data_IF_882004231994
#
_entry.id   IF_882004231994
#
_cell.length_a   1.000
_cell.length_b   1.000
_cell.length_c   1.000
_cell.angle_alpha   90.00
_cell.angle_beta   90.00
_cell.angle_gamma   90.00
#
_symmetry.space_group_name_H-M   'P 1'
#
loop_
_entity.id
_entity.type
_entity.pdbx_description
1 polymer ?
#
# COMPACT_ATOMS: atom_id res chain seq x y z
N UNK A 1 -1.72 29.68 -0.04
CA UNK A 1 -0.42 28.86 0.29
C UNK A 1 0.72 29.96 -0.63
N UNK A 2 2.43 29.46 -0.19
CA UNK A 2 3.36 30.02 -0.59
C UNK A 2 3.89 29.13 -1.85
N UNK A 3 4.14 29.05 -3.02
CA UNK A 3 4.68 28.68 -4.12
C UNK A 3 5.72 27.56 -3.44
N UNK A 4 6.39 27.48 -2.36
CA UNK A 4 7.79 26.72 -2.06
C UNK A 4 6.76 25.85 -1.45
N UNK A 5 5.93 25.96 -0.82
CA UNK A 5 5.13 24.77 0.00
C UNK A 5 4.56 23.38 -1.18
N UNK A 6 3.96 24.20 -2.03
CA UNK A 6 3.23 23.05 -3.36
C UNK A 6 4.18 22.42 -3.55
N UNK A 7 5.76 23.29 -4.00
CA UNK A 7 6.50 22.76 -4.53
C UNK A 7 7.48 21.69 -3.68
N UNK A 8 7.64 21.40 -2.73
CA UNK A 8 8.22 20.80 -1.71
C UNK A 8 7.06 19.57 -2.02
N UNK A 9 6.11 19.92 -1.49
CA UNK A 9 4.53 18.39 -1.05
C UNK A 9 4.84 17.89 -2.31
N UNK A 10 4.84 18.41 -3.97
CA UNK A 10 4.69 17.92 -5.30
C UNK A 10 6.18 17.22 -5.12
N UNK A 11 7.28 17.25 -4.94
CA UNK A 11 8.50 17.08 -4.78
C UNK A 11 8.34 15.77 -4.01
N UNK A 12 7.77 15.92 -2.54
CA UNK A 12 7.82 14.80 -1.97
C UNK A 12 6.81 13.60 -1.99
N UNK A 13 6.08 13.97 -3.03
CA UNK A 13 4.81 12.72 -3.07
C UNK A 13 5.36 12.24 -4.50
N UNK A 14 6.20 13.19 -5.40
CA UNK A 14 7.18 12.50 -6.49
C UNK A 14 7.96 11.48 -5.54
N UNK A 15 8.48 11.64 -4.44
CA UNK A 15 9.33 10.74 -4.10
C UNK A 15 8.79 9.40 -3.24
N UNK A 16 7.67 9.56 -2.84
CA UNK A 16 6.61 8.27 -2.70
C UNK A 16 6.25 7.31 -3.90
N UNK A 17 5.89 7.76 -4.45
CA UNK A 17 5.97 7.27 -5.90
C UNK A 17 6.81 6.12 -6.55
N UNK A 18 8.18 6.86 -6.21
CA UNK A 18 9.57 6.03 -6.76
C UNK A 18 9.27 5.07 -5.96
N UNK A 19 9.04 5.05 -4.79
CA UNK A 19 8.92 3.50 -3.99
C UNK A 19 7.81 2.12 -4.61
N UNK A 20 6.78 2.53 -4.93
CA UNK A 20 5.91 1.83 -6.37
C UNK A 20 6.82 1.36 -6.76
N UNK A 21 7.32 2.43 -7.20
CA UNK A 21 8.14 2.20 -9.05
C UNK A 21 9.36 1.58 -8.60
N UNK A 22 9.64 1.45 -7.60
CA UNK A 22 11.04 0.72 -7.32
C UNK A 22 10.35 -0.69 -7.23
N UNK A 23 9.91 -0.91 -6.71
CA UNK A 23 9.19 -2.48 -6.03
C UNK A 23 8.35 -3.28 -6.77
N UNK A 24 7.64 -2.10 -8.24
CA UNK A 24 7.39 -2.99 -9.40
C UNK A 24 8.62 -3.37 -10.30
N UNK A 25 9.92 -2.44 -10.13
CA UNK A 25 11.11 -3.00 -11.77
C UNK A 25 11.83 -3.84 -10.48
N UNK A 26 11.87 -4.24 -9.36
CA UNK A 26 12.21 -5.35 -8.60
C UNK A 26 11.93 -6.63 -9.00
N UNK A 27 10.02 -5.94 -9.01
CA UNK A 27 9.65 -7.24 -9.37
C UNK A 27 10.10 -8.24 -11.16
N UNK A 28 10.17 -6.69 -11.79
CA UNK A 28 10.34 -7.24 -13.65
C UNK A 28 11.53 -7.46 -13.73
N UNK A 29 13.00 -7.35 -12.97
CA UNK A 29 14.18 -7.21 -13.09
C UNK A 29 14.12 -8.76 -12.88
N UNK A 30 13.69 -9.56 -12.25
CA UNK A 30 13.44 -10.72 -12.39
C UNK A 30 13.22 -11.79 -13.74
N UNK A 31 13.85 -11.72 -15.07
CA UNK A 31 13.69 -12.03 -15.72
C UNK A 31 12.91 -13.71 -15.50
N UNK A 32 11.96 -13.66 -16.56
CA UNK A 32 11.42 -15.00 -16.10
C UNK A 32 11.13 -15.56 -15.00
N UNK A 33 10.22 -15.26 -13.81
CA UNK A 33 10.28 -15.49 -12.74
C UNK A 33 10.06 -16.59 -12.53
N UNK A 34 10.20 -17.69 -11.94
CA UNK A 34 8.90 -18.93 -11.56
C UNK A 34 7.70 -18.66 -10.42
N UNK A 35 6.84 -18.98 -10.48
CA UNK A 35 5.85 -18.80 -10.01
C UNK A 35 6.49 -18.67 -8.71
N UNK A 36 6.84 -19.79 -8.33
CA UNK A 36 7.69 -19.94 -6.84
C UNK A 36 8.20 -18.51 -6.35
N UNK A 37 9.01 -18.19 -6.89
CA UNK A 37 9.86 -16.68 -7.00
C UNK A 37 8.76 -15.37 -6.52
N UNK A 38 7.73 -15.37 -7.19
CA UNK A 38 7.09 -14.47 -7.48
C UNK A 38 5.99 -14.58 -6.14
N UNK A 39 5.66 -15.94 -5.88
CA UNK A 39 4.74 -16.08 -4.54
C UNK A 39 5.53 -15.86 -3.25
N UNK A 40 7.32 -16.31 -3.26
CA UNK A 40 7.74 -15.72 -1.81
C UNK A 40 8.13 -14.32 -1.77
N UNK A 41 7.95 -13.66 -3.68
CA UNK A 41 8.68 -12.15 -2.94
C UNK A 41 7.19 -11.65 -2.60
N UNK A 42 5.87 -11.78 -3.00
CA UNK A 42 4.72 -11.85 -2.58
C UNK A 42 4.41 -11.51 -1.09
N UNK A 43 4.93 -12.71 -0.86
CA UNK A 43 4.19 -13.47 0.61
C UNK A 43 5.46 -12.69 1.56
N UNK A 44 6.85 -12.22 1.11
CA UNK A 44 7.67 -11.09 2.06
C UNK A 44 7.06 -10.09 2.11
N UNK A 45 6.61 -9.41 1.01
CA UNK A 45 6.02 -7.73 0.90
C UNK A 45 4.71 -8.15 1.73
N UNK A 46 3.93 -9.03 1.56
CA UNK A 46 2.14 -9.24 2.81
C UNK A 46 2.80 -9.14 4.21
N UNK A 47 4.05 -9.95 4.44
CA UNK A 47 4.84 -9.74 6.05
C UNK A 47 5.39 -8.45 6.51
N UNK A 48 6.09 -7.87 5.46
CA UNK A 48 6.23 -5.97 5.50
C UNK A 48 5.26 -5.28 5.71
N UNK A 49 4.20 -5.45 5.01
CA UNK A 49 2.59 -4.43 4.96
C UNK A 49 2.14 -4.90 6.40
N UNK A 50 2.15 -6.09 7.25
CA UNK A 50 1.20 -6.98 8.19
C UNK A 50 2.01 -5.73 9.38
N UNK A 51 3.19 -6.27 9.56
CA UNK A 51 4.31 -5.59 10.42
C UNK A 51 3.88 -3.88 10.71
N UNK A 52 4.36 -3.31 9.57
CA UNK A 52 3.76 -1.50 9.09
C UNK A 52 2.26 -1.58 9.63
N UNK A 53 1.84 -2.18 9.23
CA UNK A 53 -0.12 -2.18 9.84
C UNK A 53 0.28 -2.49 11.41
N UNK A 54 0.55 -3.18 11.80
CA UNK A 54 0.55 -3.89 13.54
C UNK A 54 1.18 -2.48 14.04
N UNK A 55 2.46 -2.42 13.64
CA UNK A 55 3.43 -1.66 14.58
C UNK A 55 3.59 -0.04 14.47
N UNK A 56 3.05 0.64 13.31
CA UNK A 56 2.94 1.73 13.10
C UNK A 56 1.21 2.44 12.98
N UNK A 57 0.97 2.06 11.93
CA UNK A 57 -1.01 2.08 11.40
C UNK A 57 -1.63 2.35 12.59
N UNK A 58 -1.79 1.44 13.29
CA UNK A 58 -2.72 1.49 13.89
C UNK A 58 -2.65 2.15 15.41
N UNK A 59 -0.92 1.83 16.04
CA UNK A 59 -0.77 2.35 17.37
C UNK A 59 -0.80 3.88 16.68
N UNK A 60 -0.30 4.52 15.86
CA UNK A 60 0.03 6.29 15.41
C UNK A 60 -1.50 5.94 15.68
N UNK A 61 -2.89 5.58 14.37
CA UNK A 61 -4.14 5.90 14.72
C UNK A 61 -4.63 5.78 16.17
N UNK A 62 -4.13 5.14 17.17
CA UNK A 62 -4.99 5.11 18.70
C UNK A 62 -4.10 6.31 19.87
N UNK A 63 -2.75 7.01 19.13
CA UNK A 63 -2.51 8.25 19.46
C UNK A 63 -2.59 8.94 19.26
N UNK A 64 -3.82 8.86 18.12
CA UNK A 64 -4.36 10.63 17.76
C UNK A 64 -6.06 10.68 17.97
N UNK A 65 -6.70 9.18 18.00
CA UNK A 65 -8.22 9.22 18.56
C UNK A 65 -7.70 7.95 19.73
N UNK A 66 -9.45 7.44 20.04
CA UNK A 66 -9.26 6.44 20.88
C UNK A 66 -9.15 4.79 20.27
N UNK A 67 -8.90 3.67 20.96
CA UNK A 67 -9.17 2.70 20.35
C UNK A 67 -10.66 2.22 20.05
N UNK A 68 -11.26 2.47 20.37
CA UNK A 68 -12.80 2.41 19.43
C UNK A 68 -12.83 3.07 18.32
N UNK A 69 -12.98 4.36 17.94
CA UNK A 69 -12.86 5.08 17.20
C UNK A 69 -11.43 4.33 15.72
N UNK A 70 -10.50 4.03 16.59
CA UNK A 70 -9.57 3.38 15.34
C UNK A 70 -10.26 1.88 15.08
N UNK A 71 -10.61 1.04 15.51
CA UNK A 71 -11.38 -0.26 15.41
C UNK A 71 -12.45 -0.06 14.34
N UNK A 72 -13.64 1.07 14.58
CA UNK A 72 -14.14 1.78 13.94
C UNK A 72 -13.65 2.16 12.73
N UNK A 73 -12.88 2.77 11.99
CA UNK A 73 -12.58 3.24 11.14
C UNK A 73 -11.56 1.82 9.85
N UNK A 74 -10.96 1.13 11.12
CA UNK A 74 -10.66 0.05 10.73
C UNK A 74 -11.65 -0.94 9.76
N UNK A 75 -12.61 -1.30 10.50
CA UNK A 75 -13.47 -1.75 10.20
C UNK A 75 -14.10 -1.09 8.58
N UNK A 76 -14.08 -0.01 8.65
CA UNK A 76 -15.20 1.10 7.35
C UNK A 76 -13.99 0.18 6.52
N UNK A 77 -12.40 0.83 6.48
CA UNK A 77 -11.52 0.23 5.88
C UNK A 77 -12.00 -1.42 5.12
N UNK A 78 -11.14 -2.28 6.11
CA UNK A 78 -11.87 -3.40 5.74
C UNK A 78 -13.39 -4.05 4.82
N UNK A 79 -14.30 -3.52 5.41
CA UNK A 79 -15.84 -3.47 4.84
C UNK A 79 -15.81 -2.53 3.09
N UNK A 80 -15.00 -1.67 2.93
CA UNK A 80 -14.80 -0.97 1.63
C UNK A 80 -14.19 -1.83 0.88
N UNK A 81 -13.10 -2.48 1.08
CA UNK A 81 -12.08 -3.44 0.14
C UNK A 81 -13.48 -4.44 -0.37
N UNK A 82 -13.63 -4.85 1.07
CA UNK A 82 -14.84 -6.54 1.14
C UNK A 82 -16.34 -6.14 0.21
N UNK A 83 -16.25 -4.53 0.37
CA UNK A 83 -17.42 -4.76 -0.72
C UNK A 83 -17.31 -4.76 -2.09
N UNK A 84 -15.99 -4.08 -2.85
CA UNK A 84 -15.83 -3.86 -4.04
C UNK A 84 -14.87 -5.32 -4.55
N UNK A 85 -14.15 -6.19 -3.49
CA UNK A 85 -14.26 -7.68 -3.62
C UNK A 85 -15.62 -8.37 -4.09
N UNK A 86 -16.02 -8.28 -3.19
CA UNK A 86 -17.76 -8.87 -3.36
C UNK A 86 -18.57 -8.89 -4.74
N UNK A 87 -18.69 -7.28 -5.21
CA UNK A 87 -18.76 -7.05 -5.99
C UNK A 87 -18.69 -7.05 -7.56
N UNK A 88 -16.77 -6.83 -7.62
CA UNK A 88 -16.10 -7.54 -8.45
C UNK A 88 -16.04 -9.47 -8.69
N UNK A 89 -16.73 -9.46 -8.15
CA UNK A 89 -16.70 -11.53 -7.67
C UNK A 89 -17.83 -11.95 -8.44
N UNK A 90 -17.03 -12.96 -9.22
CA UNK A 90 -17.67 -14.24 -10.27
C UNK A 90 -18.49 -14.43 -10.87
N UNK A 91 -19.37 -13.02 -10.64
CA UNK A 91 -20.84 -12.74 -11.74
C UNK A 91 -20.57 -11.61 -12.98
N UNK A 92 -19.41 -11.46 -13.37
CA UNK A 92 -18.62 -10.72 -13.42
C UNK A 92 -18.11 -11.25 -15.83
N UNK A 93 -19.23 -11.32 -16.04
CA UNK A 93 -18.97 -11.92 -17.62
C UNK A 93 -17.75 -10.94 -18.73
N UNK A 94 -17.11 -10.28 -17.54
CA UNK A 94 -16.29 -9.88 -18.22
C UNK A 94 -14.28 -10.97 -18.44
N UNK A 95 -13.73 -11.35 -19.73
CA UNK A 95 -12.92 -12.04 -19.60
C UNK A 95 -11.44 -11.22 -18.64
N UNK A 96 -11.31 -11.59 -17.81
CA UNK A 96 -10.14 -11.65 -17.65
C UNK A 96 -9.88 -12.88 -16.80
N UNK A 97 -8.34 -13.18 -17.03
CA UNK A 97 -7.57 -14.38 -16.51
C UNK A 97 -7.74 -14.46 -14.82
N UNK A 98 -7.44 -15.29 -14.36
CA UNK A 98 -7.39 -15.24 -12.34
C UNK A 98 -6.55 -14.27 -12.07
N UNK A 99 -5.65 -14.78 -12.30
CA UNK A 99 -4.42 -13.66 -12.13
C UNK A 99 -4.42 -11.83 -12.77
N UNK A 100 -5.20 -11.52 -13.53
CA UNK A 100 -5.47 -10.47 -13.78
C UNK A 100 -6.47 -9.81 -12.70
N UNK A 101 -7.40 -10.32 -12.70
CA UNK A 101 -8.41 -9.75 -11.60
C UNK A 101 -7.69 -9.82 -10.23
N UNK A 102 -6.69 -10.90 -9.84
CA UNK A 102 -5.80 -10.61 -8.47
C UNK A 102 -5.21 -9.01 -8.52
N UNK A 103 -4.23 -8.73 -9.77
CA UNK A 103 -3.80 -7.60 -10.09
C UNK A 103 -4.49 -6.19 -10.01
N UNK A 104 -5.96 -6.62 -10.32
CA UNK A 104 -6.92 -5.25 -10.38
C UNK A 104 -7.80 -5.70 -9.06
N UNK A 105 -7.58 -6.07 -8.28
CA UNK A 105 -8.23 -6.35 -6.81
C UNK A 105 -6.93 -5.75 -6.04
N UNK A 106 -5.58 -5.91 -5.96
CA UNK A 106 -4.62 -5.33 -5.10
C UNK A 106 -4.30 -4.44 -5.59
N UNK A 107 -4.41 -3.37 -7.05
CA UNK A 107 -4.05 -2.48 -7.63
C UNK A 107 -5.05 -1.44 -6.57
N UNK A 108 -6.76 -1.96 -6.77
CA UNK A 108 -7.53 -1.22 -6.20
C UNK A 108 -7.72 -0.70 -4.99
N UNK A 109 -6.95 -1.86 -4.02
CA UNK A 109 -7.18 -2.32 -2.78
C UNK A 109 -5.98 -0.99 -2.31
N UNK A 110 -4.96 -1.16 -3.06
CA UNK A 110 -3.23 -0.42 -2.70
C UNK A 110 -3.82 1.40 -2.95
N UNK A 111 -4.73 1.46 -4.14
CA UNK A 111 -5.25 2.84 -4.71
C UNK A 111 -6.35 3.82 -3.38
N UNK A 112 -6.90 2.78 -2.52
CA UNK A 112 -7.57 3.28 -1.85
C UNK A 112 -6.73 3.46 -0.31
N UNK A 113 -5.82 2.96 -0.49
CA UNK A 113 -4.92 3.33 0.97
C UNK A 113 -4.34 4.19 0.46
N UNK A 114 -3.43 4.26 -0.11
CA UNK A 114 -2.53 5.42 -0.96
C UNK A 114 -3.69 7.17 -1.23
N UNK A 115 -4.91 6.77 -0.73
CA UNK A 115 -5.50 8.45 -0.48
C UNK A 115 -5.41 8.82 0.56
N UNK A 116 -5.78 8.42 1.23
CA UNK A 116 -5.37 8.41 3.17
C UNK A 116 -4.47 8.96 3.56
N UNK A 117 -3.18 7.87 2.62
CA UNK A 117 -1.86 8.19 3.49
C UNK A 117 -1.29 9.81 2.60
N UNK A 118 -1.53 10.00 1.29
CA UNK A 118 -1.51 10.97 0.28
C UNK A 118 -1.83 12.33 1.71
N UNK A 119 -3.10 12.10 1.81
CA UNK A 119 -3.94 13.73 2.60
C UNK A 119 -2.83 13.21 4.05
N UNK A 120 -2.42 12.50 4.50
CA UNK A 120 -1.36 12.76 6.02
C UNK A 120 -0.32 13.21 5.60
N UNK A 121 0.45 12.71 4.53
CA UNK A 121 1.59 13.44 3.84
C UNK A 121 1.75 15.11 3.88
N UNK A 122 0.53 15.02 3.36
CA UNK A 122 0.15 16.39 2.69
C UNK A 122 0.21 17.28 4.20
N UNK A 123 -0.78 17.55 4.65
CA UNK A 123 -1.01 17.64 6.06
C UNK A 123 -0.25 18.04 6.83
N UNK A 124 0.80 16.89 6.71
CA UNK A 124 2.17 17.11 7.92
C UNK A 124 3.28 17.92 7.54
N UNK A 125 3.23 18.44 6.38
CA UNK A 125 3.83 19.05 5.60
C UNK A 125 3.69 20.98 5.94
N UNK A 126 2.67 21.04 6.06
CA UNK A 126 1.61 22.23 6.88
C UNK A 126 1.92 21.82 8.32
N UNK A 127 1.50 21.54 8.54
CA UNK A 127 2.05 21.25 10.32
C UNK A 127 3.14 21.40 11.10
N UNK A 128 4.63 20.58 10.48
CA UNK A 128 5.48 20.35 10.87
C UNK A 128 6.04 20.02 9.46
N UNK A 129 7.08 20.98 9.13
CA UNK A 129 7.98 20.51 7.92
C UNK A 129 8.73 18.76 7.92
N UNK A 130 9.41 18.87 9.25
CA UNK A 130 10.17 17.90 10.15
C UNK A 130 8.82 16.60 9.77
N UNK A 131 7.76 16.54 9.79
CA UNK A 131 6.53 15.56 10.16
C UNK A 131 6.45 14.79 8.58
N UNK A 132 6.03 16.08 7.70
CA UNK A 132 5.89 15.64 6.24
C UNK A 132 7.28 14.89 5.64
N UNK A 133 8.32 15.45 5.71
CA UNK A 133 9.66 14.80 4.89
C UNK A 133 9.77 13.90 5.94
N UNK A 134 9.44 13.05 6.89
CA UNK A 134 9.17 11.86 7.94
C UNK A 134 8.62 10.95 7.47
N UNK A 135 7.04 11.28 7.15
CA UNK A 135 6.59 10.56 6.35
C UNK A 135 6.48 9.99 5.01
N UNK A 136 6.97 11.05 4.35
CA UNK A 136 7.27 10.85 2.70
C UNK A 136 8.72 9.52 2.64
N UNK A 137 9.67 9.37 3.59
CA UNK A 137 10.68 9.02 3.88
C UNK A 137 10.03 7.29 4.07
N UNK A 138 8.96 7.34 5.34
CA UNK A 138 8.50 6.32 5.58
C UNK A 138 7.69 5.71 4.24
N UNK A 139 7.03 6.47 3.89
CA UNK A 139 5.73 6.07 2.41
C UNK A 139 6.67 5.44 1.16
N UNK A 140 8.12 6.06 1.06
CA UNK A 140 8.40 5.84 -0.03
C UNK A 140 9.12 3.77 0.22
N UNK A 141 9.51 4.00 1.40
CA UNK A 141 10.62 2.51 1.97
C UNK A 141 8.80 1.63 1.66
N UNK A 142 7.86 1.84 2.34
CA UNK A 142 6.29 1.00 2.60
C UNK A 142 5.95 0.74 1.12
N UNK A 143 5.94 1.27 0.37
CA UNK A 143 5.28 1.74 -1.02
C UNK A 143 6.36 0.39 -1.58
N UNK A 144 7.39 -0.16 -2.03
CA UNK A 144 8.31 -0.71 -1.92
C UNK A 144 7.83 -2.05 -2.45
N UNK A 145 6.73 -3.13 -1.37
CA UNK A 145 5.88 -3.74 -0.86
C UNK A 145 4.82 -3.92 -2.01
N UNK A 146 4.40 -2.58 -1.84
CA UNK A 146 3.12 -2.43 -2.88
C UNK A 146 3.44 -2.58 -4.10
N UNK A 147 4.94 -1.85 -4.83
CA UNK A 147 5.18 -1.99 -6.24
C UNK A 147 5.27 -3.37 -6.49
N UNK A 148 5.79 -4.08 -5.15
CA UNK A 148 5.51 -5.66 -5.58
C UNK A 148 4.61 -6.00 -5.63
N UNK A 149 3.54 -6.24 -4.90
CA UNK A 149 2.07 -6.60 -4.63
C UNK A 149 1.64 -6.64 -6.20
N UNK A 150 1.43 -5.52 -7.04
CA UNK A 150 1.31 -5.35 -8.18
C UNK A 150 1.35 -5.76 -9.23
N UNK A 151 2.94 -5.58 -9.33
CA UNK A 151 3.76 -6.30 -10.06
C UNK A 151 3.46 -7.95 -10.56
N UNK A 152 3.77 -8.80 -8.99
CA UNK A 152 3.45 -9.98 -9.13
C UNK A 152 2.53 -10.88 -9.96
N UNK A 153 1.25 -10.65 -10.05
CA UNK A 153 0.26 -11.14 -10.57
C UNK A 153 0.15 -10.83 -12.38
N UNK A 154 0.34 -9.49 -12.36
CA UNK A 154 0.86 -9.15 -13.74
C UNK A 154 2.27 -10.02 -14.39
N UNK A 155 3.00 -9.99 -13.72
CA UNK A 155 4.16 -11.07 -13.87
C UNK A 155 3.27 -12.47 -14.52
N UNK A 156 2.76 -12.98 -13.95
CA UNK A 156 2.38 -14.47 -13.83
C UNK A 156 1.39 -14.25 -15.14
N UNK A 157 0.47 -13.33 -15.09
CA UNK A 157 -0.32 -13.03 -16.34
C UNK A 157 0.80 -12.56 -17.50
N UNK A 158 1.72 -12.82 -17.39
CA UNK A 158 2.97 -12.26 -18.79
C UNK A 158 2.60 -10.98 -19.39
N UNK A 159 1.70 -10.34 -18.56
CA UNK A 159 2.01 -8.54 -18.95
C UNK A 159 3.24 -8.25 -19.32
N UNK A 160 3.68 -7.06 -20.41
CA UNK A 160 4.82 -6.38 -20.64
C UNK A 160 5.20 -5.77 -19.56
N UNK A 161 6.34 -5.46 -19.42
CA UNK A 161 7.30 -4.60 -18.19
C UNK A 161 6.75 -2.89 -18.53
N UNK A 162 6.29 -2.29 -19.44
CA UNK A 162 6.15 -1.37 -19.13
C UNK A 162 4.30 -0.86 -19.07
N UNK A 163 3.26 -1.69 -19.37
CA UNK A 163 2.34 -2.08 -19.06
C UNK A 163 1.91 -2.45 -17.10
N UNK A 164 2.94 -3.04 -16.24
CA UNK A 164 3.32 -3.31 -14.78
C UNK A 164 3.88 -2.16 -14.62
N UNK A 165 4.78 -1.29 -14.78
CA UNK A 165 5.06 -0.17 -14.62
C UNK A 165 3.89 0.71 -14.64
N UNK A 166 3.29 0.91 -15.86
CA UNK A 166 1.84 1.86 -15.88
C UNK A 166 0.93 1.52 -14.67
N UNK A 167 0.85 0.16 -14.54
CA UNK A 167 -0.16 -0.27 -13.10
C UNK A 167 0.02 0.62 -12.02
N UNK A 168 1.32 0.10 -11.82
CA UNK A 168 1.95 0.74 -10.75
C UNK A 168 2.00 2.04 -10.44
N UNK A 169 2.24 2.55 -11.34
CA UNK A 169 2.47 4.30 -11.43
C UNK A 169 0.80 4.77 -11.82
N UNK A 170 -0.34 4.14 -11.72
CA UNK A 170 -1.67 4.85 -11.83
C UNK A 170 -2.14 3.86 -10.34
N UNK A 171 -1.29 2.99 -9.52
CA UNK A 171 -1.98 2.73 -8.09
C UNK A 171 -1.57 3.40 -7.02
N UNK A 172 -0.24 4.54 -7.54
CA UNK A 172 0.65 4.99 -6.86
C UNK A 172 0.30 6.40 -6.92
N UNK A 173 -0.34 6.64 -7.66
CA UNK A 173 -0.98 8.11 -8.08
C UNK A 173 -1.61 8.90 -7.32
N UNK A 174 -3.04 8.34 -6.02
CA UNK A 174 -3.54 8.79 -5.27
C UNK A 174 -2.61 9.21 -4.12
N UNK A 175 -1.54 8.70 -3.91
CA UNK A 175 -0.91 9.39 -3.05
C UNK A 175 -0.61 11.07 -3.17
N UNK A 176 -0.45 11.17 -4.28
CA UNK A 176 0.04 12.83 -4.84
C UNK A 176 -0.83 13.38 -4.99
N UNK A 177 -2.42 12.71 -5.26
CA UNK A 177 -3.50 13.35 -5.33
C UNK A 177 -4.34 13.92 -3.78
N UNK A 178 -4.21 12.64 -3.00
CA UNK A 178 -4.07 13.32 -1.48
C UNK A 178 -3.32 14.08 -1.03
N UNK A 179 -2.05 13.63 -1.22
CA UNK A 179 -0.87 15.34 -0.91
C UNK A 179 -1.41 16.32 -1.07
N UNK A 180 -2.35 16.79 -2.16
CA UNK A 180 -1.95 18.00 -2.40
C UNK A 180 -3.51 18.26 -1.93
N UNK A 181 -4.83 17.30 -1.88
CA UNK A 181 -5.76 17.67 -0.72
C UNK A 181 -5.32 18.05 0.00
N UNK A 182 -4.88 16.85 1.30
CA UNK A 182 -4.15 17.12 2.62
C UNK A 182 -3.26 18.53 2.80
N UNK A 183 -2.89 19.48 1.42
CA UNK A 183 -2.32 20.66 1.65
C UNK A 183 -3.28 22.03 2.09
N UNK A 184 -4.18 21.30 0.61
CA UNK A 184 -5.54 22.25 0.62
C UNK A 184 -6.25 22.33 1.94
N UNK A 185 -6.34 21.23 2.16
CA UNK A 185 -7.54 21.21 3.54
C UNK A 185 -7.01 21.62 4.68
N UNK A 186 -5.40 22.00 5.24
CA UNK A 186 -4.57 22.36 5.48
C UNK A 186 -4.67 22.17 6.90
N UNK A 187 -5.18 22.72 8.12
CA UNK A 187 -4.44 22.00 9.76
C UNK A 187 -5.95 20.65 10.08
N UNK A 188 -5.65 19.71 9.67
CA UNK A 188 -5.74 18.74 9.65
C UNK A 188 -5.96 18.36 11.24
N UNK A 189 -7.00 18.29 11.49
CA UNK A 189 -7.24 17.98 13.41
C UNK A 189 -6.26 16.32 13.47
N UNK A 190 -6.29 15.97 14.87
CA UNK A 190 -5.61 14.85 14.80
C UNK A 190 -6.55 14.19 14.99
N UNK A 191 -7.82 14.26 14.91
CA UNK A 191 -9.01 13.06 14.60
C UNK A 191 -8.54 12.74 13.42
N UNK A 192 -8.89 13.80 12.37
CA UNK A 192 -8.96 13.39 10.86
C UNK A 192 -7.89 12.41 10.39
N UNK A 193 -6.48 13.01 11.10
CA UNK A 193 -5.33 11.71 10.69
C UNK A 193 -5.49 10.60 11.41
N UNK A 194 -5.96 10.44 12.58
CA UNK A 194 -6.49 9.05 13.39
C UNK A 194 -7.40 8.45 12.14
N UNK A 195 -8.76 9.30 11.87
CA UNK A 195 -9.64 8.15 11.46
C UNK A 195 -9.13 7.97 9.72
N UNK A 196 -8.31 8.59 9.19
CA UNK A 196 -7.50 8.20 8.14
C UNK A 196 -6.26 7.27 7.97
N UNK A 197 -5.60 7.13 9.31
CA UNK A 197 -4.74 5.75 9.35
C UNK A 197 -5.49 4.52 10.13
N UNK A 198 -6.75 4.35 10.45
CA UNK A 198 -7.79 4.00 10.66
C UNK A 198 -8.25 2.67 9.78
N UNK A 199 -8.33 3.72 8.95
CA UNK A 199 -9.40 3.10 7.58
C UNK A 199 -8.68 2.58 6.84
N UNK A 200 -7.06 3.38 6.55
CA UNK A 200 -5.75 3.44 5.83
C UNK A 200 -5.24 1.49 6.42
N UNK A 201 -5.22 1.17 7.62
CA UNK A 201 -4.96 -0.02 8.53
C UNK A 201 -5.92 -1.23 8.07
N UNK A 202 -7.16 -0.85 7.87
CA UNK A 202 -8.46 -1.70 7.31
C UNK A 202 -8.10 -2.34 6.19
N UNK A 203 -8.03 -1.56 5.10
CA UNK A 203 -7.92 -1.54 3.81
C UNK A 203 -6.64 -2.23 3.47
N UNK A 204 -5.37 -2.10 4.23
CA UNK A 204 -4.31 -2.82 4.28
C UNK A 204 -4.29 -4.50 4.92
N UNK A 205 -5.20 -4.10 6.10
CA UNK A 205 -5.62 -5.60 6.77
C UNK A 205 -6.12 -6.60 5.42
N UNK A 206 -7.09 -6.24 4.58
CA UNK A 206 -7.46 -6.45 4.26
C UNK A 206 -7.24 -7.20 2.66
N UNK A 207 -6.13 -6.24 2.46
CA UNK A 207 -5.47 -6.98 1.02
C UNK A 207 -4.50 -7.69 1.46
N UNK A 208 -3.65 -7.75 2.53
CA UNK A 208 -2.69 -8.60 2.62
C UNK A 208 -3.39 -10.10 3.18
N UNK A 209 -4.80 -10.26 4.16
CA UNK A 209 -5.26 -11.27 4.16
C UNK A 209 -6.31 -12.16 3.04
N UNK A 210 -6.83 -11.04 2.21
CA UNK A 210 -7.49 -11.51 1.29
C UNK A 210 -7.00 -11.72 -0.31
N UNK A 211 -6.06 -10.80 -0.13
CA UNK A 211 -5.64 -11.26 -1.79
C UNK A 211 -3.43 -11.65 -1.42
N UNK A 212 -3.06 -10.69 -0.67
CA UNK A 212 -1.47 -10.56 -0.93
C UNK A 212 -1.04 -12.63 -0.55
N UNK A 213 -1.36 -12.71 0.56
CA UNK A 213 -0.67 -14.38 1.16
C UNK A 213 -1.70 -14.88 0.62
N UNK A 214 -3.00 -15.46 0.11
CA UNK A 214 -3.39 -16.12 -0.49
C UNK A 214 -3.24 -16.37 -2.17
N UNK A 215 -3.22 -15.12 -2.56
CA UNK A 215 -2.12 -15.65 -3.68
C UNK A 215 -0.75 -15.64 -3.54
N UNK A 216 0.35 -15.56 -3.03
CA UNK A 216 1.38 -16.32 -2.80
C UNK A 216 1.09 -17.75 -2.18
N UNK A 217 0.01 -18.06 -1.88
CA UNK A 217 0.33 -19.13 -1.04
C UNK A 217 -0.53 -20.33 -2.49
N UNK A 218 -0.77 -19.65 -3.18
CA UNK A 218 -1.54 -20.44 -4.65
C UNK A 218 -0.44 -20.26 -5.72
N UNK A 219 0.43 -19.16 -5.64
CA UNK A 219 1.34 -19.57 -6.53
C UNK A 219 2.62 -20.43 -6.52
N UNK A 220 2.78 -19.89 -5.04
CA UNK A 220 4.50 -20.37 -4.30
C UNK A 220 4.03 -21.99 -3.58
N UNK A 221 5.25 -22.62 -3.41
CA UNK A 221 5.57 -23.25 -2.24
C UNK A 221 5.23 -22.94 -0.82
N UNK A 222 4.24 -23.59 -0.38
CA UNK A 222 3.23 -23.27 1.00
C UNK A 222 4.74 -23.03 1.88
N UNK A 223 5.28 -23.71 2.26
CA UNK A 223 6.69 -23.63 3.35
C UNK A 223 7.59 -22.31 2.91
N UNK A 224 8.25 -22.16 1.91
CA UNK A 224 8.93 -21.08 1.15
C UNK A 224 8.05 -20.00 1.44
N UNK A 225 6.69 -19.77 0.94
CA UNK A 225 5.93 -18.82 1.28
C UNK A 225 6.09 -18.37 2.53
N UNK A 226 5.25 -19.52 3.53
CA UNK A 226 5.23 -18.98 4.90
C UNK A 226 6.71 -18.29 5.51
N UNK A 227 7.72 -19.05 4.95
CA UNK A 227 9.17 -18.32 5.44
C UNK A 227 9.78 -17.11 5.07
N UNK A 228 8.98 -16.74 4.03
CA UNK A 228 8.97 -15.01 3.00
C UNK A 228 8.64 -14.27 3.60
N UNK A 229 6.97 -14.94 4.37
CA UNK A 229 5.99 -14.19 5.02
C UNK A 229 6.74 -13.64 6.34
N UNK A 230 7.35 -14.68 7.10
CA UNK A 230 7.81 -14.73 8.34
C UNK A 230 9.26 -13.69 8.42
N UNK A 231 10.19 -13.81 7.01
CA UNK A 231 11.26 -12.92 7.37
C UNK A 231 10.54 -11.51 6.68
N UNK A 232 9.50 -11.09 5.91
CA UNK A 232 8.84 -10.15 6.13
C UNK A 232 8.82 -9.22 7.24
N UNK A 233 7.76 -9.98 8.10
CA UNK A 233 7.75 -9.57 9.04
C UNK A 233 8.71 -9.38 10.53
N UNK A 234 9.82 -10.07 10.23
CA UNK A 234 10.94 -9.56 10.92
C UNK A 234 11.59 -8.17 10.79
N UNK A 235 11.42 -7.98 9.18
CA UNK A 235 12.15 -6.65 8.72
C UNK A 235 11.44 -5.91 8.56
N UNK A 236 10.18 -6.05 8.89
CA UNK A 236 8.90 -5.11 9.12
C UNK A 236 9.29 -4.39 10.43
N UNK A 237 9.22 -5.40 11.73
CA UNK A 237 9.56 -5.40 12.66
C UNK A 237 10.71 -4.00 12.91
N UNK A 238 12.13 -4.28 12.06
CA UNK A 238 13.38 -3.69 12.08
C UNK A 238 12.67 -2.47 11.47
N UNK A 239 12.21 -2.65 10.43
CA UNK A 239 11.63 -0.93 9.83
C UNK A 239 11.17 -0.03 10.59
N UNK A 240 10.06 -0.53 11.39
CA UNK A 240 9.31 0.19 12.14
C UNK A 240 9.87 1.03 13.61
N UNK A 241 10.57 0.14 13.76
CA UNK A 241 11.63 0.49 14.97
C UNK A 241 12.94 1.31 14.80
N UNK A 242 13.15 1.36 13.42
CA UNK A 242 14.63 2.17 12.83
C UNK A 242 14.26 4.07 12.51
N UNK A 243 13.12 3.58 12.04
CA UNK A 243 12.05 4.92 11.68
C UNK A 243 11.90 6.27 12.52
#
# INVERSE_FOLDING_TARGET
MDGKTIFIVTLASLFSLIGTMIGASLGIIIKKPSKNSIGNINGFASGVMLSVVMMDLIPEAISKITVFYTIFFCIIGILTVMLIDILTGDKGKYFISGHLKVAFMASLGLMLHNFPEGIIMGAGFLAYKTLGIKMSLIIAIHDIPEGIAVSAPLMVARTRPFKIMLYAFITAFPTVIGSWIGVYIGNISKAVLGECLGMASGIMLYVVFGQMIPESLNIGKKIKVTLSILLGIILGIVITNVL
#
